data_IF_094850289861
#
_entry.id   IF_094850289861
#
_cell.length_a   1.000
_cell.length_b   1.000
_cell.length_c   1.000
_cell.angle_alpha   90.00
_cell.angle_beta   90.00
_cell.angle_gamma   90.00
#
_symmetry.space_group_name_H-M   'P 1'
#
loop_
_entity.id
_entity.type
_entity.pdbx_description
1 polymer ?
#
# COMPACT_ATOMS: atom_id res chain seq x y z
N UNK A 1 8.67 38.12 25.17
CA UNK A 1 7.91 37.77 24.17
C UNK A 1 7.75 36.69 23.14
N UNK A 2 6.24 36.10 23.45
CA UNK A 2 6.03 34.77 23.11
C UNK A 2 4.97 34.58 22.12
N UNK A 3 5.32 34.40 20.85
CA UNK A 3 5.03 34.15 19.64
C UNK A 3 3.69 33.47 19.53
N UNK A 4 2.57 34.26 19.65
CA UNK A 4 0.97 33.21 19.75
C UNK A 4 0.31 33.58 18.17
N UNK A 5 1.00 34.32 17.42
CA UNK A 5 0.91 34.29 16.25
C UNK A 5 0.75 32.82 14.78
N UNK A 6 0.21 32.42 14.49
CA UNK A 6 0.68 31.52 13.42
C UNK A 6 0.32 31.87 12.14
N UNK A 7 1.61 32.34 10.99
CA UNK A 7 1.27 32.71 10.14
C UNK A 7 1.29 31.63 8.97
N UNK A 8 1.15 30.12 9.40
CA UNK A 8 1.35 29.25 8.32
C UNK A 8 -0.11 28.08 8.22
N UNK A 9 -1.20 28.18 9.14
CA UNK A 9 -2.06 27.03 8.83
C UNK A 9 -3.50 28.39 9.22
N UNK A 10 -4.28 27.90 8.87
CA UNK A 10 -5.92 28.73 8.93
C UNK A 10 -6.48 28.17 10.06
N UNK A 11 -7.65 29.16 10.62
CA UNK A 11 -8.09 28.95 11.79
C UNK A 11 -9.11 27.96 12.67
N UNK A 12 -9.14 27.32 11.63
CA UNK A 12 -9.98 26.15 11.98
C UNK A 12 -9.16 24.68 12.27
N UNK A 13 -7.95 24.82 11.59
CA UNK A 13 -6.57 23.97 11.66
C UNK A 13 -6.59 24.23 13.37
N UNK A 14 -5.48 25.20 13.50
CA UNK A 14 -5.50 25.88 14.69
C UNK A 14 -6.46 25.81 15.49
N UNK A 15 -7.97 25.83 16.16
CA UNK A 15 -8.55 25.67 16.96
C UNK A 15 -8.36 24.15 17.57
N UNK A 16 -8.86 22.90 16.18
CA UNK A 16 -8.17 21.94 15.85
C UNK A 16 -6.94 21.62 16.97
N UNK A 17 -5.65 21.95 16.56
CA UNK A 17 -4.73 21.58 17.08
C UNK A 17 -4.91 22.24 18.84
N UNK A 18 -5.07 23.30 19.07
CA UNK A 18 -5.28 24.01 20.45
C UNK A 18 -6.14 23.36 21.20
N UNK A 19 -7.25 22.72 20.95
CA UNK A 19 -8.43 21.69 21.61
C UNK A 19 -7.54 20.35 21.97
N UNK A 20 -6.98 20.17 20.98
CA UNK A 20 -6.40 18.44 21.25
C UNK A 20 -5.26 18.79 22.19
N UNK A 21 -4.03 19.50 21.99
CA UNK A 21 -2.91 19.88 22.84
C UNK A 21 -3.30 20.75 24.20
N UNK A 22 -4.53 21.00 24.16
CA UNK A 22 -4.99 21.70 26.09
C UNK A 22 -5.58 20.78 26.83
N UNK A 23 -5.85 19.56 26.28
CA UNK A 23 -5.99 18.37 27.34
C UNK A 23 -4.74 17.69 28.09
N UNK A 24 -3.20 18.34 27.58
CA UNK A 24 -2.26 17.84 28.22
C UNK A 24 -2.24 18.79 29.52
N UNK A 25 -2.00 17.95 30.79
CA UNK A 25 -1.92 18.64 32.24
C UNK A 25 -0.63 19.27 32.65
N UNK A 26 0.28 19.13 31.81
CA UNK A 26 1.52 19.54 32.05
C UNK A 26 1.34 20.72 31.12
N UNK A 27 1.72 22.00 32.31
CA UNK A 27 1.14 23.33 31.85
C UNK A 27 2.53 23.97 30.43
N UNK A 28 3.16 23.55 30.21
CA UNK A 28 3.58 24.18 29.46
C UNK A 28 3.32 24.87 28.29
N UNK A 29 1.93 24.50 27.85
CA UNK A 29 2.16 25.04 26.83
C UNK A 29 0.32 25.58 26.69
N UNK A 30 0.08 26.55 27.86
CA UNK A 30 -0.95 27.26 27.89
C UNK A 30 -1.27 28.60 26.48
N UNK A 31 -0.46 28.48 25.43
CA UNK A 31 -0.46 29.11 24.46
C UNK A 31 -1.70 28.43 23.93
N UNK A 32 -2.25 29.82 23.41
CA UNK A 32 -3.64 29.81 22.30
C UNK A 32 -2.73 29.89 21.27
N UNK A 33 -2.65 29.38 19.81
CA UNK A 33 -2.26 29.70 18.88
C UNK A 33 -3.66 30.57 17.75
N UNK A 34 -3.59 31.77 16.90
CA UNK A 34 -4.72 32.23 16.56
C UNK A 34 -3.79 32.56 14.85
N UNK A 35 -4.86 32.66 13.95
CA UNK A 35 -4.24 32.93 12.88
C UNK A 35 -5.28 34.08 12.35
N UNK A 36 -4.67 34.94 11.55
CA UNK A 36 -5.66 36.27 10.25
C UNK A 36 -5.70 35.79 8.73
N UNK A 37 -5.32 34.05 8.91
CA UNK A 37 -5.66 33.87 7.50
C UNK A 37 -7.41 33.70 7.36
N UNK A 38 -8.23 33.56 8.23
CA UNK A 38 -9.35 33.62 8.77
C UNK A 38 -9.49 32.06 8.75
N UNK A 39 -11.14 31.76 8.84
CA UNK A 39 -11.21 30.50 8.84
C UNK A 39 -11.03 29.54 8.43
N UNK A 40 -10.69 29.26 6.96
CA UNK A 40 -10.15 28.45 6.02
C UNK A 40 -11.50 27.42 5.94
N UNK A 41 -10.87 26.18 5.42
CA UNK A 41 -12.54 25.09 5.29
C UNK A 41 -12.35 24.67 6.17
N UNK A 42 -13.21 23.06 6.33
CA UNK A 42 -13.57 22.50 7.73
C UNK A 42 -12.53 21.22 7.29
N UNK A 43 -12.26 20.58 8.51
CA UNK A 43 -11.35 19.66 8.21
C UNK A 43 -11.79 18.68 7.93
N UNK A 44 -11.33 17.57 6.83
CA UNK A 44 -12.21 16.60 6.44
C UNK A 44 -12.05 15.61 6.84
N UNK A 45 -13.16 14.11 7.83
CA UNK A 45 -13.06 13.06 8.63
C UNK A 45 -13.33 12.33 7.36
N UNK A 46 -12.30 11.00 7.64
CA UNK A 46 -12.95 9.76 7.23
C UNK A 46 -12.62 8.30 7.84
N UNK A 47 -13.79 7.71 7.86
CA UNK A 47 -14.03 6.38 8.71
C UNK A 47 -13.96 5.08 7.62
N UNK A 48 -13.34 4.85 7.09
CA UNK A 48 -13.33 3.21 6.32
C UNK A 48 -13.53 1.97 7.14
N UNK A 49 -13.91 0.82 6.30
CA UNK A 49 -14.16 -0.06 7.05
C UNK A 49 -12.60 -0.99 7.18
N UNK A 50 -11.42 -1.01 6.48
CA UNK A 50 -10.68 -1.68 6.01
C UNK A 50 -9.72 -0.48 5.76
N UNK A 51 -8.22 -0.25 5.71
CA UNK A 51 -7.31 0.14 5.79
C UNK A 51 -7.68 0.34 4.43
N UNK A 52 -7.61 -0.38 3.07
CA UNK A 52 -7.75 -0.15 1.82
C UNK A 52 -8.26 0.49 1.23
N UNK A 53 -9.89 0.85 2.05
CA UNK A 53 -10.99 2.24 1.93
C UNK A 53 -10.60 3.25 2.16
N UNK A 54 -9.67 3.63 3.72
CA UNK A 54 -8.76 4.60 3.96
C UNK A 54 -7.93 4.95 2.81
N UNK A 55 -7.24 4.37 2.74
CA UNK A 55 -6.17 4.50 1.17
C UNK A 55 -6.79 4.91 0.06
N UNK A 56 -7.88 4.53 -0.35
CA UNK A 56 -8.49 4.83 -1.27
C UNK A 56 -9.03 6.20 -1.35
N UNK A 57 -9.70 6.29 -0.04
CA UNK A 57 -10.33 8.18 0.35
C UNK A 57 -8.76 8.66 0.02
N UNK A 58 -7.79 8.65 0.65
CA UNK A 58 -6.33 9.48 0.91
C UNK A 58 -6.25 9.82 -0.76
N UNK A 59 -6.52 8.62 -1.72
CA UNK A 59 -5.99 8.66 -3.36
C UNK A 59 -7.10 9.63 -3.93
N UNK A 60 -8.25 8.96 -3.57
CA UNK A 60 -8.85 10.12 -4.33
C UNK A 60 -9.72 11.56 -4.02
N UNK A 61 -9.12 12.18 -2.52
CA UNK A 61 -8.57 13.64 -2.32
C UNK A 61 -7.65 13.97 -2.91
N UNK A 62 -6.54 13.29 -2.95
CA UNK A 62 -5.29 13.83 -3.46
C UNK A 62 -5.65 14.22 -5.04
N UNK A 63 -6.49 13.34 -5.93
CA UNK A 63 -6.47 13.52 -7.28
C UNK A 63 -7.85 14.83 -7.33
N UNK A 64 -8.51 14.90 -6.26
CA UNK A 64 -9.53 16.16 -6.37
C UNK A 64 -8.46 17.01 -5.84
N UNK A 65 -7.76 17.35 -5.35
CA UNK A 65 -7.31 18.17 -4.69
C UNK A 65 -6.12 18.46 -5.85
N UNK A 66 -5.50 17.79 -6.90
CA UNK A 66 -4.87 17.94 -7.95
C UNK A 66 -5.37 18.44 -9.04
N UNK A 67 -6.66 17.70 -9.55
CA UNK A 67 -7.70 18.35 -10.09
C UNK A 67 -7.93 19.79 -10.22
N UNK A 68 -8.18 19.95 -8.69
CA UNK A 68 -8.05 21.24 -8.34
C UNK A 68 -6.95 22.29 -8.62
N UNK A 69 -6.24 21.99 -9.17
CA UNK A 69 -4.19 23.03 -9.67
C UNK A 69 -3.40 22.72 -8.50
N UNK A 70 -3.49 21.94 -7.44
CA UNK A 70 -2.79 21.57 -6.06
C UNK A 70 -1.45 21.24 -6.49
N UNK A 71 -0.65 21.46 -6.70
CA UNK A 71 1.05 20.98 -6.88
C UNK A 71 0.92 19.45 -6.26
N UNK A 72 1.70 17.99 -6.22
CA UNK A 72 1.32 16.71 -5.38
C UNK A 72 2.55 17.45 -4.73
N UNK A 73 3.85 17.60 -4.73
CA UNK A 73 4.74 18.74 -4.03
C UNK A 73 4.31 18.97 -2.80
N UNK A 74 3.06 19.86 -2.66
CA UNK A 74 2.24 20.73 -1.84
C UNK A 74 1.50 19.67 -0.62
N UNK A 75 1.41 17.89 -1.05
CA UNK A 75 0.68 17.69 -0.53
C UNK A 75 1.58 16.41 0.42
N UNK A 76 1.18 16.14 1.65
CA UNK A 76 1.80 14.94 2.16
C UNK A 76 0.47 14.62 3.08
N UNK A 77 1.40 12.65 3.38
CA UNK A 77 0.41 11.76 4.05
C UNK A 77 1.33 11.18 5.06
N UNK A 78 0.53 11.94 6.49
CA UNK A 78 1.39 11.51 7.81
C UNK A 78 0.87 10.04 8.29
N UNK A 79 1.35 8.95 8.77
CA UNK A 79 1.28 7.62 9.41
C UNK A 79 2.21 7.90 11.08
N UNK A 80 1.80 7.00 11.75
CA UNK A 80 2.66 6.67 12.90
C UNK A 80 3.41 5.41 12.93
N UNK A 81 3.39 4.63 12.78
CA UNK A 81 4.08 3.74 11.62
C UNK A 81 4.69 3.09 10.55
N UNK A 82 5.89 2.87 10.12
CA UNK A 82 5.53 2.41 8.91
C UNK A 82 5.21 0.87 7.90
N UNK A 83 4.47 0.50 9.47
CA UNK A 83 3.81 -0.87 8.54
C UNK A 83 2.23 -0.23 8.20
N UNK A 84 2.10 0.88 7.97
CA UNK A 84 1.06 1.71 7.59
C UNK A 84 0.91 1.98 5.87
N UNK A 85 2.29 2.44 5.70
CA UNK A 85 2.78 2.37 3.96
C UNK A 85 1.91 1.74 3.45
N UNK A 86 2.22 0.32 3.58
CA UNK A 86 1.88 -0.62 2.34
C UNK A 86 0.65 -0.69 1.61
N UNK A 87 -0.56 -0.32 2.35
CA UNK A 87 -1.70 0.13 1.66
C UNK A 87 -1.58 1.11 0.70
N UNK A 88 -1.20 2.37 1.99
CA UNK A 88 -0.96 3.56 1.08
C UNK A 88 -0.49 3.29 -0.36
N UNK A 89 1.01 2.80 -0.74
CA UNK A 89 1.51 2.80 -1.29
C UNK A 89 0.79 1.63 -2.81
N UNK A 90 0.25 0.89 -2.61
CA UNK A 90 -0.14 -0.06 -2.93
C UNK A 90 -1.44 0.86 -4.17
N UNK A 91 -2.10 1.62 -2.92
CA UNK A 91 -3.52 1.94 -3.61
C UNK A 91 -2.84 3.02 -4.38
N UNK A 92 -1.69 4.12 -4.05
CA UNK A 92 -1.36 5.56 -4.69
C UNK A 92 -0.60 5.17 -5.84
N UNK A 93 0.19 3.90 -5.93
CA UNK A 93 0.73 3.04 -7.51
C UNK A 93 -0.75 2.86 -7.97
N UNK A 94 -1.68 2.32 -8.00
CA UNK A 94 -2.85 1.94 -8.53
C UNK A 94 -3.27 3.43 -9.13
N UNK A 95 -3.66 4.23 -8.25
CA UNK A 95 -4.69 4.99 -9.00
C UNK A 95 -3.48 6.64 -9.60
N UNK A 96 -2.30 5.84 -9.96
CA UNK A 96 -1.26 6.93 -10.71
C UNK A 96 -0.84 7.67 -9.94
N UNK A 97 -1.23 7.53 -8.81
CA UNK A 97 -0.44 8.62 -8.00
C UNK A 97 0.77 8.61 -7.52
N UNK A 98 1.58 9.75 -7.91
CA UNK A 98 2.99 10.10 -7.61
C UNK A 98 3.83 10.21 -6.12
N UNK A 99 4.26 9.54 -6.02
CA UNK A 99 4.73 9.77 -3.79
C UNK A 99 6.15 9.28 -4.16
N UNK A 100 6.92 9.74 -2.73
CA UNK A 100 7.93 9.50 -2.51
C UNK A 100 7.77 9.13 -0.81
N UNK A 101 8.43 7.93 -0.36
CA UNK A 101 9.15 8.03 1.49
C UNK A 101 9.84 8.53 1.62
N UNK A 102 9.81 9.24 2.82
CA UNK A 102 10.56 10.37 3.54
C UNK A 102 11.46 9.40 4.83
N UNK A 103 12.26 9.48 4.75
CA UNK A 103 12.83 8.12 5.84
C UNK A 103 12.47 6.52 6.12
N UNK A 104 12.16 6.49 4.99
CA UNK A 104 12.36 5.09 4.78
C UNK A 104 12.46 4.28 3.51
N UNK A 105 12.92 3.24 2.83
CA UNK A 105 12.51 2.52 1.69
C UNK A 105 11.23 1.71 1.26
N UNK A 106 11.20 1.95 0.31
CA UNK A 106 10.15 1.43 -0.67
C UNK A 106 9.77 -0.05 -0.26
N UNK A 107 8.48 -0.44 -0.11
CA UNK A 107 8.29 -2.21 0.24
C UNK A 107 8.65 -3.01 -0.66
N UNK A 108 9.09 -2.79 -1.87
CA UNK A 108 9.59 -3.20 -2.67
C UNK A 108 11.44 -3.42 -3.13
N UNK A 109 11.72 -2.06 -2.51
CA UNK A 109 12.89 -1.60 -2.26
C UNK A 109 13.76 -2.30 -1.44
N UNK A 110 13.39 -2.85 0.14
CA UNK A 110 13.49 -3.35 1.19
C UNK A 110 14.48 -4.72 1.05
N UNK A 111 15.40 -4.51 1.40
CA UNK A 111 16.73 -6.13 1.20
C UNK A 111 15.73 -7.48 0.79
N UNK A 112 15.27 -7.97 2.67
CA UNK A 112 14.90 -8.62 2.72
C UNK A 112 13.39 -9.29 1.57
N UNK A 113 12.57 -7.87 1.40
CA UNK A 113 11.39 -8.65 -0.23
C UNK A 113 12.57 -8.48 -1.33
N UNK A 114 13.44 -7.50 -1.55
CA UNK A 114 14.25 -8.34 -3.03
C UNK A 114 14.71 -9.07 -2.77
N UNK A 115 15.13 -10.27 -1.75
CA UNK A 115 15.59 -11.51 -1.65
C UNK A 115 14.59 -12.70 -1.48
N UNK A 116 13.84 -11.92 -0.77
CA UNK A 116 12.35 -13.25 -1.00
C UNK A 116 11.80 -13.07 -2.73
N UNK A 117 11.61 -11.91 -2.82
CA UNK A 117 11.06 -11.57 -4.61
C UNK A 117 11.97 -12.32 -5.51
N UNK A 118 13.65 -12.75 -5.38
CA UNK A 118 14.63 -13.16 -6.35
C UNK A 118 14.24 -14.97 -5.62
N UNK A 119 13.82 -15.12 -4.86
CA UNK A 119 13.39 -16.73 -4.38
C UNK A 119 12.43 -17.13 -5.32
N UNK A 120 11.51 -16.51 -5.09
CA UNK A 120 10.64 -16.52 -6.48
C UNK A 120 10.67 -16.65 -8.06
N UNK A 121 11.88 -15.89 -8.17
CA UNK A 121 12.38 -15.43 -9.47
C UNK A 121 12.93 -16.78 -10.19
N UNK A 122 13.83 -17.02 -9.22
CA UNK A 122 14.40 -18.10 -9.41
C UNK A 122 14.11 -19.61 -9.74
N UNK A 123 12.53 -19.86 -8.70
CA UNK A 123 11.70 -21.15 -9.09
C UNK A 123 11.16 -20.66 -10.30
N UNK A 124 10.58 -19.63 -10.56
CA UNK A 124 9.60 -18.98 -11.93
C UNK A 124 10.58 -19.33 -13.13
N UNK A 125 11.84 -19.00 -13.13
CA UNK A 125 12.83 -18.78 -14.28
C UNK A 125 14.41 -19.54 -13.98
N UNK A 126 14.31 -20.89 -13.72
CA UNK A 126 15.64 -20.99 -13.69
C UNK A 126 17.17 -20.89 -14.18
N UNK A 127 16.93 -19.92 -15.14
CA UNK A 127 17.72 -19.11 -15.83
C UNK A 127 18.25 -17.96 -15.14
N UNK A 128 17.75 -17.10 -14.67
CA UNK A 128 17.40 -16.11 -13.64
C UNK A 128 18.97 -16.50 -13.15
N UNK A 129 20.08 -16.10 -13.69
CA UNK A 129 21.59 -16.43 -12.74
C UNK A 129 21.83 -15.30 -11.78
N UNK A 130 21.09 -13.73 -12.08
CA UNK A 130 20.82 -12.50 -11.23
C UNK A 130 20.20 -13.33 -9.49
N UNK A 131 18.92 -13.98 -9.63
CA UNK A 131 18.16 -14.25 -8.69
C UNK A 131 18.42 -15.40 -8.05
N UNK A 132 19.57 -16.18 -8.48
CA UNK A 132 20.68 -16.99 -7.95
C UNK A 132 21.60 -16.90 -7.15
N UNK A 133 21.96 -15.58 -7.98
CA UNK A 133 23.59 -15.26 -7.10
C UNK A 133 22.93 -14.73 -5.67
N UNK A 134 22.21 -13.63 -6.08
CA UNK A 134 21.07 -13.10 -5.21
C UNK A 134 21.22 -13.95 -3.77
N UNK A 135 20.47 -15.28 -4.08
CA UNK A 135 20.05 -16.18 -2.62
C UNK A 135 20.80 -16.83 -2.60
N UNK A 136 22.11 -17.22 -3.08
CA UNK A 136 22.54 -18.09 -2.76
C UNK A 136 23.17 -18.27 -1.32
N UNK A 137 23.49 -17.47 -0.53
CA UNK A 137 24.28 -17.36 0.65
C UNK A 137 23.40 -16.26 1.21
N UNK A 138 22.03 -15.84 1.09
CA UNK A 138 20.89 -15.55 1.95
C UNK A 138 19.29 -16.37 2.04
N UNK A 139 19.62 -16.81 3.61
CA UNK A 139 20.29 -16.70 4.49
C UNK A 139 21.59 -17.11 4.52
N UNK A 140 22.80 -16.81 5.67
CA UNK A 140 24.27 -17.41 5.41
C UNK A 140 23.87 -18.58 5.55
N UNK A 141 24.60 -19.12 4.84
CA UNK A 141 25.21 -20.72 4.13
C UNK A 141 26.42 -21.06 4.45
N UNK A 142 27.24 -20.15 4.73
CA UNK A 142 28.86 -20.23 4.46
C UNK A 142 29.22 -20.39 2.99
N UNK A 143 28.76 -19.97 2.45
CA UNK A 143 29.41 -19.84 0.99
C UNK A 143 29.70 -18.01 0.62
N UNK A 144 30.79 -18.65 0.50
CA UNK A 144 31.81 -17.09 0.02
C UNK A 144 31.99 -17.09 -1.49
N UNK A 145 32.79 -15.42 -1.56
CA UNK A 145 32.93 -15.39 -3.34
C UNK A 145 33.56 -16.13 -4.02
N UNK A 146 34.49 -16.89 -3.67
CA UNK A 146 35.48 -17.70 -3.71
C UNK A 146 34.28 -18.80 -4.60
N UNK A 147 33.83 -19.68 -3.94
CA UNK A 147 32.72 -20.38 -4.64
C UNK A 147 31.39 -19.83 -5.42
N UNK A 148 30.74 -18.75 -5.00
CA UNK A 148 29.77 -18.09 -5.87
C UNK A 148 30.71 -18.00 -7.63
N UNK A 149 32.27 -17.75 -7.29
CA UNK A 149 33.07 -17.30 -8.19
C UNK A 149 33.58 -18.27 -9.73
N UNK A 150 33.37 -19.94 -8.31
CA UNK A 150 33.64 -20.79 -9.00
C UNK A 150 32.89 -21.64 -9.90
N UNK A 151 31.58 -21.33 -9.50
CA UNK A 151 30.21 -21.96 -9.87
C UNK A 151 29.73 -20.81 -11.07
N UNK A 152 30.19 -19.94 -10.98
CA UNK A 152 30.21 -18.94 -12.32
C UNK A 152 31.23 -19.30 -13.51
N UNK A 153 32.20 -19.27 -12.86
CA UNK A 153 33.08 -19.62 -13.97
C UNK A 153 32.87 -21.19 -15.01
N UNK A 154 32.55 -22.22 -14.20
CA UNK A 154 31.76 -23.33 -14.32
C UNK A 154 30.75 -23.50 -15.64
N UNK A 155 29.38 -22.78 -15.09
CA UNK A 155 28.27 -21.98 -15.89
C UNK A 155 29.40 -21.34 -17.52
N UNK A 156 30.14 -20.45 -17.11
CA UNK A 156 30.39 -19.94 -18.36
C UNK A 156 31.41 -20.49 -19.39
N UNK A 157 32.13 -21.44 -18.81
CA UNK A 157 32.78 -22.52 -19.57
C UNK A 157 32.41 -23.82 -20.55
N UNK A 158 31.32 -24.01 -19.55
CA UNK A 158 30.45 -25.28 -20.19
C UNK A 158 28.58 -24.64 -21.08
N UNK A 159 29.29 -23.30 -20.76
CA UNK A 159 27.51 -22.57 -21.52
C UNK A 159 26.54 -23.13 -20.90
N UNK A 160 26.61 -23.32 -19.39
CA UNK A 160 25.42 -23.56 -18.87
C UNK A 160 24.56 -22.29 -17.86
N UNK A 161 23.07 -22.15 -17.38
CA UNK A 161 23.05 -21.80 -16.84
C UNK A 161 23.43 -22.00 -15.07
N UNK A 162 23.53 -20.64 -14.70
CA UNK A 162 24.35 -20.89 -13.29
C UNK A 162 23.78 -21.95 -12.30
N UNK A 163 22.11 -22.13 -12.45
CA UNK A 163 21.34 -23.25 -11.78
C UNK A 163 22.08 -24.84 -12.30
N UNK A 164 22.28 -24.51 -13.34
CA UNK A 164 22.25 -26.20 -13.68
C UNK A 164 23.93 -26.10 -13.11
N UNK A 165 25.17 -24.97 -13.49
CA UNK A 165 26.24 -25.32 -12.32
C UNK A 165 25.99 -25.61 -11.18
N UNK A 166 24.96 -25.42 -10.34
CA UNK A 166 24.83 -25.61 -9.07
C UNK A 166 24.41 -27.46 -8.98
N UNK A 167 23.74 -27.51 -10.08
CA UNK A 167 23.09 -29.13 -10.44
C UNK A 167 24.57 -29.82 -10.47
N UNK A 168 25.95 -29.55 -10.90
CA UNK A 168 26.81 -30.04 -11.11
C UNK A 168 28.04 -29.94 -10.43
N UNK A 169 27.59 -29.18 -9.09
CA UNK A 169 28.53 -28.97 -8.10
C UNK A 169 29.70 -29.82 -8.02
N UNK A 170 29.69 -30.84 -7.72
CA UNK A 170 30.70 -32.12 -7.70
C UNK A 170 31.47 -31.90 -8.61
N UNK A 171 31.64 -31.48 -9.84
CA UNK A 171 32.50 -31.27 -11.35
C UNK A 171 33.00 -29.85 -11.08
N UNK A 172 32.77 -28.57 -10.46
CA UNK A 172 33.08 -27.27 -10.16
C UNK A 172 34.53 -27.25 -9.46
N UNK A 173 34.16 -28.43 -8.13
CA UNK A 173 36.02 -28.54 -7.49
C UNK A 173 35.87 -27.39 -6.29
N UNK A 174 34.77 -27.27 -5.53
CA UNK A 174 34.44 -26.52 -4.68
C UNK A 174 34.92 -27.17 -3.03
N UNK A 175 34.85 -26.73 -2.04
CA UNK A 175 35.19 -27.36 -1.37
C UNK A 175 33.67 -28.48 -0.68
N UNK A 176 34.24 -29.09 -0.01
CA UNK A 176 33.20 -30.60 0.40
C UNK A 176 32.08 -30.26 0.85
N UNK A 177 32.13 -28.82 1.95
CA UNK A 177 31.33 -28.54 2.63
C UNK A 177 30.25 -27.63 2.00
N UNK A 178 30.87 -26.44 1.09
CA UNK A 178 30.24 -25.91 0.11
C UNK A 178 29.06 -26.81 -0.84
N UNK A 179 29.81 -27.97 -1.64
CA UNK A 179 29.28 -28.61 -2.25
C UNK A 179 27.78 -29.10 -1.37
N UNK A 180 28.30 -29.72 -0.55
CA UNK A 180 27.20 -30.70 0.15
C UNK A 180 25.80 -29.01 0.72
N UNK A 181 26.43 -28.15 1.04
CA UNK A 181 25.31 -27.01 0.81
C UNK A 181 25.15 -26.70 -0.12
N UNK A 182 25.28 -26.35 -1.70
CA UNK A 182 24.82 -25.89 -2.45
C UNK A 182 23.66 -27.05 -2.94
N UNK A 183 24.23 -28.07 -3.25
CA UNK A 183 23.60 -29.39 -3.38
C UNK A 183 22.37 -29.89 -2.74
N UNK A 184 22.15 -29.77 -1.04
CA UNK A 184 21.03 -29.58 -0.73
C UNK A 184 20.03 -28.12 -1.32
N UNK A 185 20.34 -26.90 -0.84
CA UNK A 185 20.13 -26.03 -1.60
C UNK A 185 19.34 -26.37 -2.73
N UNK A 186 19.90 -26.68 -4.04
CA UNK A 186 19.37 -26.72 -5.40
C UNK A 186 18.38 -28.02 -5.50
N UNK A 187 18.09 -28.92 -4.77
CA UNK A 187 17.68 -29.46 -4.50
C UNK A 187 16.34 -29.38 -4.10
N UNK A 188 16.34 -28.15 -3.02
CA UNK A 188 15.20 -28.01 -2.77
C UNK A 188 14.72 -27.09 -3.54
N UNK A 189 15.53 -25.92 -4.16
CA UNK A 189 14.73 -24.82 -4.77
C UNK A 189 14.22 -25.64 -6.37
N UNK A 190 14.78 -27.10 -6.72
CA UNK A 190 14.18 -27.87 -7.84
C UNK A 190 12.84 -28.31 -7.66
N UNK A 191 12.64 -29.20 -6.54
CA UNK A 191 11.64 -29.57 -5.97
C UNK A 191 10.44 -28.84 -5.89
N UNK A 192 10.73 -27.30 -5.41
CA UNK A 192 9.49 -26.09 -5.83
C UNK A 192 9.20 -26.03 -7.08
N UNK A 193 10.29 -25.64 -7.49
CA UNK A 193 10.07 -25.29 -9.06
C UNK A 193 9.05 -26.58 -10.01
N UNK A 194 9.38 -27.75 -9.88
CA UNK A 194 8.49 -28.68 -10.24
C UNK A 194 6.95 -28.49 -9.44
N UNK A 195 6.48 -27.61 -8.71
CA UNK A 195 5.24 -27.40 -7.73
C UNK A 195 4.33 -25.90 -8.93
N UNK A 196 5.49 -24.94 -9.47
CA UNK A 196 4.95 -23.37 -9.89
C UNK A 196 4.18 -23.46 -10.64
N UNK A 197 4.27 -24.32 -11.53
CA UNK A 197 2.98 -24.50 -13.20
C UNK A 197 1.55 -25.06 -12.37
N UNK A 198 1.86 -25.38 -11.00
CA UNK A 198 -0.08 -25.81 -10.54
C UNK A 198 -0.21 -25.37 -9.31
N UNK A 199 0.88 -24.78 -8.53
CA UNK A 199 0.60 -24.60 -6.96
C UNK A 199 0.10 -22.73 -6.93
N UNK A 200 -0.48 -22.31 -5.98
CA UNK A 200 -0.91 -21.42 -6.00
C UNK A 200 0.51 -20.19 -5.25
N UNK A 201 0.51 -18.97 -5.63
CA UNK A 201 1.63 -18.48 -5.59
C UNK A 201 2.00 -18.15 -3.68
N UNK A 202 1.11 -17.81 -3.26
CA UNK A 202 1.34 -17.99 -1.59
C UNK A 202 1.90 -19.68 -1.24
N UNK A 203 1.39 -20.50 -1.78
CA UNK A 203 2.38 -22.25 -1.51
C UNK A 203 3.86 -22.15 -1.76
N UNK A 204 3.66 -21.77 -2.97
CA UNK A 204 5.26 -21.59 -3.75
C UNK A 204 6.25 -20.43 -2.45
N UNK A 205 5.66 -19.74 -1.85
CA UNK A 205 6.30 -18.45 -1.05
C UNK A 205 6.13 -19.22 0.22
N UNK A 206 5.53 -19.84 0.66
CA UNK A 206 5.77 -20.98 2.04
C UNK A 206 6.69 -21.88 2.17
N UNK A 207 6.50 -22.73 0.87
CA UNK A 207 7.48 -23.45 0.64
C UNK A 207 9.24 -22.47 0.34
N UNK A 208 9.15 -22.20 0.09
CA UNK A 208 10.48 -21.37 -0.38
C UNK A 208 10.74 -21.19 0.95
N UNK A 209 10.03 -20.03 1.64
CA UNK A 209 10.70 -19.41 3.03
C UNK A 209 10.88 -20.95 4.17
N UNK A 210 10.31 -21.93 4.30
CA UNK A 210 10.21 -23.06 4.92
C UNK A 210 11.50 -24.12 4.96
N UNK A 211 11.69 -24.43 3.20
CA UNK A 211 12.44 -25.12 2.76
C UNK A 211 14.32 -24.19 2.84
N UNK A 212 13.95 -23.05 3.29
CA UNK A 212 15.23 -22.30 3.28
C UNK A 212 15.72 -21.64 4.87
N UNK A 213 14.43 -21.92 5.51
CA UNK A 213 14.75 -21.23 6.73
C UNK A 213 15.00 -19.78 7.07
N UNK A 214 14.49 -18.95 5.87
CA UNK A 214 14.34 -17.55 6.08
C UNK A 214 13.84 -16.64 7.12
N UNK A 215 12.54 -17.47 6.95
CA UNK A 215 11.55 -16.42 8.31
C UNK A 215 11.66 -17.06 9.53
N UNK A 216 12.24 -18.21 10.10
CA UNK A 216 12.90 -18.66 11.23
C UNK A 216 13.49 -18.04 11.47
N UNK A 217 14.82 -17.90 10.67
CA UNK A 217 16.07 -17.13 10.94
C UNK A 217 16.07 -15.65 11.22
N UNK A 218 15.06 -15.18 10.75
CA UNK A 218 15.10 -13.55 11.41
C UNK A 218 13.79 -13.35 12.91
N UNK A 219 13.13 -14.49 13.10
CA UNK A 219 12.10 -14.81 14.12
C UNK A 219 12.81 -14.91 15.47
N UNK A 220 13.81 -15.81 15.18
CA UNK A 220 14.83 -16.65 16.27
C UNK A 220 15.69 -15.51 16.69
N UNK A 221 15.86 -14.11 15.88
CA UNK A 221 16.60 -13.04 16.67
C UNK A 221 16.18 -12.14 17.20
N UNK A 222 17.03 -11.89 18.38
CA UNK A 222 16.96 -10.86 19.56
C UNK A 222 16.93 -9.71 18.96
N UNK A 223 17.52 -9.15 17.45
CA UNK A 223 17.79 -7.99 17.05
C UNK A 223 16.32 -7.16 16.75
N UNK A 224 15.66 -6.09 17.18
CA UNK A 224 14.65 -5.69 17.24
C UNK A 224 14.64 -5.68 15.46
N UNK A 225 15.94 -5.07 14.36
CA UNK A 225 15.88 -4.94 12.97
C UNK A 225 15.95 -6.03 12.55
N UNK A 226 16.29 -7.25 12.74
CA UNK A 226 15.58 -8.44 12.14
C UNK A 226 14.11 -9.04 12.49
N UNK A 227 13.85 -8.69 13.50
CA UNK A 227 12.24 -8.73 14.27
C UNK A 227 11.42 -7.85 12.98
N UNK A 228 11.65 -7.07 12.84
CA UNK A 228 11.25 -5.63 11.75
C UNK A 228 11.13 -6.47 10.39
N UNK A 229 12.01 -7.39 9.52
CA UNK A 229 12.22 -7.74 8.57
C UNK A 229 11.59 -8.87 8.23
N UNK A 230 10.93 -9.73 9.83
CA UNK A 230 10.44 -10.48 9.38
C UNK A 230 9.13 -10.12 9.35
N UNK A 231 8.55 -9.24 9.90
CA UNK A 231 7.16 -9.03 9.90
C UNK A 231 7.04 -8.45 8.40
N UNK A 232 8.21 -7.72 8.03
CA UNK A 232 7.98 -7.15 6.28
C UNK A 232 7.41 -8.44 5.41
N UNK A 233 8.47 -9.76 5.60
CA UNK A 233 8.39 -10.67 4.82
C UNK A 233 7.01 -11.07 4.93
N UNK A 234 6.27 -11.54 6.13
CA UNK A 234 4.90 -11.98 6.70
C UNK A 234 4.04 -11.31 5.90
N UNK A 235 4.34 -9.81 5.48
CA UNK A 235 3.56 -9.00 5.12
C UNK A 235 3.29 -9.49 3.68
N UNK A 236 4.73 -9.71 2.94
CA UNK A 236 4.77 -10.54 1.14
C UNK A 236 3.80 -11.39 0.88
N UNK A 237 4.09 -12.43 2.41
CA UNK A 237 3.00 -13.51 2.43
C UNK A 237 1.62 -13.44 2.68
N UNK A 238 1.35 -12.27 3.21
CA UNK A 238 -0.45 -11.54 2.61
C UNK A 238 -0.64 -11.32 1.31
N UNK A 239 0.38 -10.68 0.56
CA UNK A 239 0.10 -10.09 -0.14
C UNK A 239 -0.43 -11.04 -1.36
N UNK A 240 0.80 -12.27 -1.47
CA UNK A 240 0.61 -13.76 -2.05
C UNK A 240 -0.84 -14.27 -2.06
N UNK A 241 -1.22 -13.78 -0.97
CA UNK A 241 -2.90 -14.83 -0.77
C UNK A 241 -3.61 -13.50 -1.04
N UNK A 242 -3.82 -12.28 -0.68
CA UNK A 242 -4.51 -11.05 -1.28
C UNK A 242 -4.63 -11.50 -3.13
N UNK A 243 -3.79 -11.35 -3.81
CA UNK A 243 -3.31 -11.63 -5.35
C UNK A 243 -4.16 -12.97 -5.84
N UNK A 244 -4.02 -13.91 -5.10
CA UNK A 244 -4.60 -15.15 -4.98
C UNK A 244 -6.50 -14.95 -4.82
N UNK A 245 -6.64 -13.79 -3.98
CA UNK A 245 -8.14 -14.09 -3.67
C UNK A 245 -8.91 -13.29 -5.19
N UNK A 246 -7.89 -12.15 -5.50
CA UNK A 246 -8.37 -10.94 -6.34
C UNK A 246 -8.20 -12.06 -8.01
N UNK A 247 -7.07 -13.02 -7.90
CA UNK A 247 -6.94 -13.84 -9.36
C UNK A 247 -6.45 -15.17 -8.91
N UNK A 248 -8.14 -15.96 -8.58
CA UNK A 248 -7.89 -17.49 -8.24
C UNK A 248 -7.02 -18.32 -9.33
N UNK A 249 -7.01 -18.07 -10.82
CA UNK A 249 -6.16 -19.21 -11.55
C UNK A 249 -4.71 -18.06 -11.95
N UNK A 250 -4.50 -17.00 -11.26
CA UNK A 250 -3.33 -16.38 -10.99
C UNK A 250 -1.88 -16.82 -11.36
N UNK A 251 -0.77 -17.03 -11.97
CA UNK A 251 0.45 -17.50 -11.78
C UNK A 251 1.22 -16.76 -11.17
N UNK A 252 2.45 -17.53 -10.35
CA UNK A 252 3.69 -17.24 -9.79
C UNK A 252 4.21 -15.83 -10.79
N UNK A 253 4.29 -15.76 -12.34
CA UNK A 253 4.28 -15.42 -13.37
C UNK A 253 3.48 -13.69 -13.42
N UNK A 254 2.36 -14.54 -13.66
CA UNK A 254 1.46 -12.92 -13.31
C UNK A 254 1.86 -12.51 -11.89
N UNK A 255 2.02 -12.99 -10.92
CA UNK A 255 2.35 -12.19 -9.83
C UNK A 255 3.88 -11.34 -9.54
N UNK A 256 4.64 -12.21 -10.38
CA UNK A 256 6.09 -11.30 -10.35
C UNK A 256 5.96 -10.38 -11.57
N UNK A 257 5.13 -10.20 -12.44
CA UNK A 257 4.89 -9.33 -13.30
C UNK A 257 3.96 -8.20 -12.66
N UNK A 258 3.02 -8.16 -12.22
CA UNK A 258 2.27 -7.22 -11.82
C UNK A 258 3.04 -6.38 -10.06
N UNK A 259 4.05 -6.91 -9.42
CA UNK A 259 5.14 -6.50 -9.06
C UNK A 259 5.59 -5.81 -9.81
N UNK A 260 6.48 -6.01 -10.87
CA UNK A 260 7.89 -5.10 -11.56
C UNK A 260 7.16 -3.97 -12.18
N UNK A 261 5.20 -4.21 -12.56
CA UNK A 261 4.67 -3.15 -13.30
C UNK A 261 4.25 -2.14 -11.95
N UNK A 262 4.21 -2.88 -11.03
CA UNK A 262 3.86 -1.55 -10.01
C UNK A 262 5.09 -1.07 -9.58
N UNK A 263 6.52 -1.34 -9.51
CA UNK A 263 7.29 -1.02 -9.00
C UNK A 263 8.32 -0.26 -10.43
N UNK A 264 7.57 -0.12 -11.62
CA UNK A 264 8.07 0.73 -12.75
C UNK A 264 7.34 2.02 -12.95
N UNK A 265 6.12 2.02 -12.80
CA UNK A 265 5.25 2.90 -12.28
C UNK A 265 5.50 4.19 -11.09
N UNK A 266 6.04 3.21 -10.40
CA UNK A 266 7.29 4.30 -9.23
C UNK A 266 7.84 5.83 -9.93
N UNK A 267 8.54 5.65 -11.55
CA UNK A 267 9.45 6.41 -12.11
C UNK A 267 8.55 7.37 -13.13
N UNK A 268 7.62 7.87 -12.41
CA UNK A 268 6.29 8.90 -12.91
C UNK A 268 6.93 10.08 -12.63
N UNK A 269 7.92 10.74 -13.29
CA UNK A 269 8.20 12.15 -13.21
C UNK A 269 6.98 13.15 -13.67
N UNK A 270 5.93 13.56 -12.71
CA UNK A 270 5.30 14.78 -13.02
C UNK A 270 5.52 16.13 -12.72
N UNK A 271 5.51 16.91 -13.56
CA UNK A 271 6.09 18.15 -13.12
C UNK A 271 5.81 18.78 -12.49
N UNK A 272 4.45 18.52 -11.57
CA UNK A 272 4.00 18.99 -9.90
C UNK A 272 5.12 18.61 -8.89
N UNK A 273 5.58 17.66 -9.24
CA UNK A 273 5.96 16.73 -8.24
C UNK A 273 5.97 15.18 -7.54
N UNK A 274 6.16 14.44 -6.34
CA UNK A 274 5.35 13.64 -5.67
C UNK A 274 4.69 13.98 -4.44
N UNK A 275 4.03 13.42 -4.15
CA UNK A 275 3.12 13.65 -2.74
C UNK A 275 4.36 12.95 -1.63
N UNK A 276 4.23 13.44 -0.63
CA UNK A 276 5.43 12.71 0.41
C UNK A 276 4.74 12.19 1.35
N UNK A 277 5.04 11.01 1.29
CA UNK A 277 5.08 10.20 2.17
C UNK A 277 5.91 9.56 3.78
N UNK A 278 5.10 10.10 4.66
CA UNK A 278 6.60 10.28 6.49
C UNK A 278 5.70 10.07 7.70
N UNK A 279 6.87 9.22 8.11
CA UNK A 279 6.04 9.49 9.61
C UNK A 279 5.22 10.33 10.39
N UNK A 280 5.22 10.59 11.33
CA UNK A 280 4.60 11.61 12.31
C UNK A 280 6.02 12.41 12.88
N UNK A 281 6.76 11.71 13.33
CA UNK A 281 8.16 12.16 13.71
C UNK A 281 9.10 13.18 12.81
N UNK A 282 9.40 12.20 11.66
CA UNK A 282 9.93 12.75 10.33
C UNK A 282 9.30 14.27 9.97
N UNK A 283 7.89 14.76 10.15
CA UNK A 283 7.17 15.70 9.68
C UNK A 283 7.79 17.14 10.34
N UNK A 284 8.67 16.73 11.63
CA UNK A 284 9.06 18.06 12.63
C UNK A 284 9.82 18.83 11.32
N UNK A 285 9.58 20.17 11.12
CA UNK A 285 10.02 21.62 10.65
C UNK A 285 9.39 21.37 8.91
N UNK A 286 8.74 20.43 9.07
CA UNK A 286 8.20 20.31 7.57
C UNK A 286 6.87 21.18 7.70
N UNK A 287 6.24 21.51 6.40
CA UNK A 287 5.19 22.16 5.83
C UNK A 287 4.22 22.05 4.83
N UNK A 288 2.71 21.63 4.43
CA UNK A 288 2.27 21.42 3.48
C UNK A 288 0.84 22.06 2.98
N UNK A 289 0.77 22.67 2.14
CA UNK A 289 -0.32 23.21 1.61
C UNK A 289 -1.90 22.15 1.80
N UNK A 290 -1.93 21.20 1.63
CA UNK A 290 -2.67 19.75 1.81
C UNK A 290 -1.85 18.69 3.05
N UNK A 291 -2.52 18.08 4.52
CA UNK A 291 -1.69 17.23 4.98
C UNK A 291 -3.02 16.30 5.22
N UNK A 292 -2.77 15.16 5.17
CA UNK A 292 -3.36 13.90 5.44
C UNK A 292 -2.77 13.34 6.96
N UNK A 293 -3.71 12.80 7.25
CA UNK A 293 -3.03 11.47 8.97
C UNK A 293 -4.09 10.89 9.01
N UNK A 294 -3.07 9.73 8.58
CA UNK A 294 -4.11 8.27 8.24
C UNK A 294 -3.74 7.47 10.06
N UNK A 295 -4.87 6.54 10.22
CA UNK A 295 -4.63 5.15 11.10
C UNK A 295 -4.96 6.27 12.52
N UNK A 296 -5.67 7.24 12.77
CA UNK A 296 -5.85 7.56 13.85
C UNK A 296 -6.70 7.23 14.72
N UNK A 297 -6.63 5.91 15.23
CA UNK A 297 -6.82 4.78 15.97
C UNK A 297 -6.40 4.48 17.61
N UNK A 298 -6.85 3.89 18.56
CA UNK A 298 -6.11 3.56 19.44
C UNK A 298 -5.19 2.42 19.50
N UNK A 299 -4.31 2.22 19.87
CA UNK A 299 -2.90 1.29 19.85
C UNK A 299 -1.77 1.84 18.75
N UNK A 300 -2.63 2.55 17.37
CA UNK A 300 -1.52 3.07 16.58
C UNK A 300 -1.32 4.46 17.05
N UNK A 301 -2.34 5.57 17.49
CA UNK A 301 -1.99 7.02 17.36
C UNK A 301 -3.26 7.42 18.36
N UNK A 302 -2.92 7.22 20.17
CA UNK A 302 -2.02 7.02 20.64
C UNK A 302 -1.32 5.31 20.16
N UNK A 303 0.48 5.11 19.79
CA UNK A 303 0.82 4.30 19.79
C UNK A 303 0.82 3.17 21.41
N UNK A 304 0.74 2.19 21.17
CA UNK A 304 0.72 1.10 22.32
C UNK A 304 1.52 0.80 23.86
N UNK A 305 2.96 0.74 23.27
CA UNK A 305 3.99 0.88 24.03
C UNK A 305 4.10 2.06 24.34
N UNK A 306 3.97 3.05 23.72
CA UNK A 306 4.07 4.99 24.41
C UNK A 306 2.99 4.90 25.48
N UNK A 307 1.56 4.45 25.39
CA UNK A 307 0.68 4.85 26.08
C UNK A 307 0.96 3.67 27.54
N UNK A 308 1.95 2.85 27.46
CA UNK A 308 2.31 2.04 28.40
C UNK A 308 3.30 2.89 29.55
N UNK A 309 4.22 3.89 28.94
CA UNK A 309 4.70 4.77 29.19
C UNK A 309 4.40 6.02 30.75
N UNK A 310 4.95 6.22 31.39
CA UNK A 310 4.36 7.54 32.37
C UNK A 310 4.78 8.86 31.65
N UNK A 311 3.72 9.60 30.83
CA UNK A 311 3.67 10.62 30.02
C UNK A 311 3.56 10.01 28.79
N UNK A 312 3.49 9.32 28.21
CA UNK A 312 3.51 9.22 26.86
C UNK A 312 2.54 9.38 26.39
N UNK A 313 0.90 9.42 26.56
CA UNK A 313 -0.38 9.51 26.51
C UNK A 313 0.13 11.13 25.74
N UNK A 314 0.79 12.10 26.81
CA UNK A 314 1.13 13.43 26.21
C UNK A 314 1.83 13.45 25.37
N UNK A 315 2.76 12.63 25.34
CA UNK A 315 3.95 13.01 23.93
C UNK A 315 3.30 12.68 22.76
N UNK A 316 2.54 11.33 22.47
CA UNK A 316 1.82 10.89 21.36
C UNK A 316 0.77 12.22 21.32
N UNK A 317 0.29 13.03 22.13
CA UNK A 317 -0.58 13.88 21.83
C UNK A 317 -0.18 15.47 21.32
N UNK A 318 1.47 15.60 21.69
CA UNK A 318 2.07 16.59 20.86
C UNK A 318 2.30 16.27 19.43
N UNK A 319 2.66 14.83 19.66
CA UNK A 319 3.40 14.35 17.91
C UNK A 319 1.92 14.30 17.05
N UNK A 320 0.36 14.23 17.92
CA UNK A 320 -0.29 14.38 17.11
C UNK A 320 -0.80 16.08 16.45
N UNK A 321 -0.52 16.82 17.53
CA UNK A 321 -0.57 18.38 17.47
C UNK A 321 -0.05 18.83 16.77
N UNK A 322 1.60 18.14 16.18
CA UNK A 322 2.59 18.58 15.46
C UNK A 322 2.27 18.00 14.13
N UNK A 323 1.45 17.23 14.01
CA UNK A 323 0.83 16.48 13.01
C UNK A 323 -0.51 17.46 11.93
N UNK A 324 -0.89 17.92 12.97
CA UNK A 324 -2.28 19.27 12.48
C UNK A 324 -1.60 20.04 12.24
N UNK A 325 -0.52 20.93 12.74
CA UNK A 325 -0.41 22.04 12.45
C UNK A 325 0.65 22.31 11.51
N UNK A 326 1.51 20.78 10.66
CA UNK A 326 1.71 21.09 9.39
C UNK A 326 0.77 21.00 8.46
N UNK A 327 -0.62 21.41 8.29
CA UNK A 327 -1.19 21.41 7.50
C UNK A 327 -1.52 23.13 7.01
N UNK A 328 -1.53 23.86 6.16
CA UNK A 328 -1.23 25.40 5.71
C UNK A 328 -2.87 25.76 5.64
N UNK A 329 -3.49 24.71 4.27
CA UNK A 329 -4.51 25.34 3.55
C UNK A 329 -6.00 24.18 4.25
N UNK A 330 -5.50 23.19 4.11
CA UNK A 330 -6.47 21.51 4.26
C UNK A 330 -5.63 20.71 4.98
N UNK A 331 -7.14 20.01 6.09
CA UNK A 331 -6.40 19.10 6.64
C UNK A 331 -7.23 17.83 6.59
N UNK A 332 -6.56 16.76 6.13
CA UNK A 332 -7.90 15.37 6.08
C UNK A 332 -7.61 14.48 7.33
N UNK A 333 -8.29 13.86 7.88
CA UNK A 333 -8.23 12.76 9.22
C UNK A 333 -8.69 11.47 8.75
N UNK A 334 -8.29 10.53 8.62
CA UNK A 334 -8.62 9.42 8.60
C UNK A 334 -8.25 8.22 9.43
N UNK A 335 -9.50 7.40 9.41
CA UNK A 335 -9.60 6.01 10.07
C UNK A 335 -9.60 4.65 9.44
N UNK A 336 -9.53 3.29 10.01
CA UNK A 336 -10.18 2.25 9.33
C UNK A 336 -11.18 1.77 10.48
N UNK A 337 -11.90 0.98 10.67
CA UNK A 337 -12.77 -0.19 11.83
C UNK A 337 -12.12 -1.30 11.70
N UNK A 338 -11.21 -1.76 10.76
CA UNK A 338 -10.72 -2.87 11.26
C UNK A 338 -9.31 -2.89 9.82
N UNK A 339 -8.02 -3.61 10.44
CA UNK A 339 -6.91 -3.95 10.06
C UNK A 339 -6.66 -5.08 9.78
N UNK A 340 -5.91 -5.33 8.30
CA UNK A 340 -5.35 -6.99 8.64
C UNK A 340 -3.68 -6.30 8.55
N UNK A 341 -3.38 -6.94 9.62
CA UNK A 341 -2.10 -7.09 10.11
C UNK A 341 -1.38 -8.24 10.53
N UNK A 342 -0.56 -8.98 9.80
CA UNK A 342 0.03 -10.03 10.13
C UNK A 342 -0.88 -11.34 9.74
N UNK A 343 -2.01 -10.86 8.64
CA UNK A 343 -2.89 -11.98 7.92
C UNK A 343 -4.11 -11.96 9.36
N UNK A 344 -3.85 -11.72 10.24
CA UNK A 344 -5.48 -11.62 11.37
C UNK A 344 -5.47 -9.95 11.21
N UNK A 345 -7.22 -9.95 11.05
CA UNK A 345 -7.98 -8.96 10.73
C UNK A 345 -8.62 -8.65 12.26
N UNK A 346 -8.07 -7.23 12.64
CA UNK A 346 -7.90 -6.38 14.15
C UNK A 346 -9.27 -5.41 14.03
N UNK A 347 -9.97 -5.68 14.94
CA UNK A 347 -11.18 -4.65 14.61
C UNK A 347 -10.54 -3.32 15.39
N UNK A 348 -10.11 -2.02 15.13
CA UNK A 348 -9.84 -1.15 15.48
C UNK A 348 -10.81 -0.49 16.25
N UNK A 349 -10.55 0.24 17.14
CA UNK A 349 -11.49 1.78 17.98
C UNK A 349 -10.55 2.81 17.50
N UNK A 350 -11.41 3.91 17.28
CA UNK A 350 -11.18 5.45 16.82
C UNK A 350 -10.32 6.16 17.62
N UNK A 351 -9.30 6.46 17.85
CA UNK A 351 -8.41 7.50 18.66
C UNK A 351 -9.00 8.17 19.45
N UNK A 352 -9.09 8.16 20.96
CA UNK A 352 -9.16 9.25 22.02
C UNK A 352 -9.12 10.57 21.16
N UNK A 353 -7.63 11.23 20.25
CA UNK A 353 -7.45 12.67 20.30
C UNK A 353 -8.74 13.20 19.35
N UNK A 354 -9.54 11.90 18.23
CA UNK A 354 -10.48 12.77 17.85
C UNK A 354 -11.64 13.23 18.91
N UNK A 355 -11.87 13.00 19.85
CA UNK A 355 -13.26 13.06 20.85
C UNK A 355 -12.54 14.43 21.11
N UNK A 356 -11.59 14.86 21.15
CA UNK A 356 -11.02 16.39 21.28
C UNK A 356 -10.94 17.05 20.43
N UNK A 357 -10.98 17.12 19.49
CA UNK A 357 -11.44 18.03 18.34
C UNK A 357 -13.19 18.21 18.26
N UNK A 358 -13.25 19.83 18.45
CA UNK A 358 -14.88 19.93 18.35
C UNK A 358 -15.34 19.70 16.91
N UNK A 359 -16.38 19.08 17.32
CA UNK A 359 -17.10 18.02 15.95
C UNK A 359 -17.65 19.22 14.96
N UNK A 360 -17.77 20.75 15.41
CA UNK A 360 -18.44 21.84 14.27
C UNK A 360 -16.79 22.04 13.53
N UNK A 361 -15.58 21.45 13.60
CA UNK A 361 -14.87 21.75 12.88
C UNK A 361 -14.55 20.75 11.91
N UNK A 362 -15.24 19.29 11.76
CA UNK A 362 -14.81 18.50 11.37
C UNK A 362 -16.30 18.04 10.26
N UNK A 363 -16.03 17.70 9.21
CA UNK A 363 -16.66 16.84 8.16
C UNK A 363 -16.27 15.23 7.45
N UNK A 364 -17.73 14.37 8.61
CA UNK A 364 -16.73 13.02 8.74
C UNK A 364 -17.45 12.77 7.43
N UNK A 365 -17.06 12.37 6.64
CA UNK A 365 -17.50 10.66 5.94
C UNK A 365 -17.30 9.31 6.09
N UNK A 366 -18.17 8.79 5.51
CA UNK A 366 -18.08 6.82 5.64
C UNK A 366 -18.14 6.61 4.57
N UNK A 367 -16.98 5.46 4.23
CA UNK A 367 -17.38 4.22 3.41
C UNK A 367 -18.69 3.79 3.69
N UNK A 368 -19.36 3.51 2.20
CA UNK A 368 -20.72 2.97 1.94
C UNK A 368 -21.60 2.72 3.25
N UNK A 369 -22.44 3.80 3.89
CA UNK A 369 -23.85 3.67 4.46
C UNK A 369 -23.97 4.89 3.46
N UNK A 370 -24.75 4.60 2.88
CA UNK A 370 -25.85 5.87 1.90
C UNK A 370 -26.97 6.62 3.02
N UNK A 371 -26.81 7.56 3.82
CA UNK A 371 -27.11 7.86 4.36
C UNK A 371 -28.86 8.05 4.54
N UNK A 372 -29.15 6.57 4.73
CA UNK A 372 -30.59 6.77 5.17
C UNK A 372 -30.97 6.87 6.71
N UNK A 373 -31.33 8.37 7.38
CA UNK A 373 -31.80 8.12 8.37
C UNK A 373 -33.14 7.59 8.56
N UNK A 374 -33.41 6.67 9.32
CA UNK A 374 -34.75 6.69 9.84
C UNK A 374 -34.53 6.60 11.76
N UNK A 375 -35.16 7.50 12.18
CA UNK A 375 -35.99 7.37 13.65
C UNK A 375 -35.77 6.46 14.03
N UNK A 376 -35.39 5.91 15.28
CA UNK A 376 -35.93 5.17 16.06
C UNK A 376 -37.24 4.73 16.29
N UNK A 377 -37.78 3.39 16.38
CA UNK A 377 -38.66 3.08 17.09
C UNK A 377 -38.81 1.41 17.34
N UNK A 378 -38.78 1.12 18.44
CA UNK A 378 -38.86 -0.72 18.71
C UNK A 378 -40.25 -1.13 18.41
N UNK A 379 -39.87 -2.30 17.18
CA UNK A 379 -40.93 -3.64 17.59
C UNK A 379 -40.06 -4.69 17.22
N UNK A 380 -40.29 -5.48 18.48
CA UNK A 380 -39.86 -6.92 18.17
C UNK A 380 -40.64 -7.70 17.26
N UNK A 381 -40.32 -8.67 16.36
CA UNK A 381 -41.42 -9.77 15.42
C UNK A 381 -40.56 -10.80 14.80
N UNK A 382 -40.73 -12.07 14.92
CA UNK A 382 -40.27 -13.20 14.58
C UNK A 382 -40.41 -13.20 13.06
N UNK A 383 -40.03 -14.40 12.77
CA UNK A 383 -39.46 -15.00 11.19
C UNK A 383 -40.47 -14.63 10.11
N UNK A 384 -39.84 -14.80 9.03
CA UNK A 384 -39.22 -16.37 8.42
C UNK A 384 -37.79 -15.94 7.01
N UNK A 385 -37.70 -17.27 7.17
CA UNK A 385 -36.34 -17.32 6.33
C UNK A 385 -36.88 -17.54 4.45
N UNK A 386 -36.32 -16.84 3.75
CA UNK A 386 -36.84 -16.99 2.20
C UNK A 386 -35.31 -17.59 1.52
N UNK A 387 -35.59 -18.31 0.97
CA UNK A 387 -34.10 -19.35 0.39
C UNK A 387 -33.12 -18.42 -0.65
N UNK A 388 -31.91 -18.93 -1.06
CA UNK A 388 -30.81 -18.71 -1.51
C UNK A 388 -31.26 -18.65 -2.63
N UNK A 389 -31.24 -17.84 -3.80
CA UNK A 389 -31.28 -17.71 -5.32
C UNK A 389 -29.55 -17.73 -5.70
N UNK A 390 -29.53 -19.14 -6.24
CA UNK A 390 -28.28 -19.06 -7.49
C UNK A 390 -28.61 -18.47 -8.31
N UNK A 391 -26.81 -18.08 -8.45
CA UNK A 391 -27.15 -16.69 -9.75
C UNK A 391 -26.27 -18.61 -10.48
N UNK A 392 -27.47 -18.61 -12.12
CA UNK A 392 -26.70 -18.93 -12.87
C UNK A 392 -26.31 -18.09 -14.00
N UNK A 393 -24.98 -18.13 -14.16
CA UNK A 393 -24.13 -17.36 -14.98
C UNK A 393 -22.82 -17.42 -15.71
N UNK A 394 -22.37 -18.19 -15.97
CA UNK A 394 -20.54 -18.80 -16.80
C UNK A 394 -20.28 -17.20 -17.24
N UNK A 395 -19.73 -16.52 -16.43
CA UNK A 395 -18.65 -15.40 -17.12
C UNK A 395 -18.04 -15.78 -17.78
N UNK A 396 -17.68 -15.47 -19.26
CA UNK A 396 -17.01 -16.06 -20.52
C UNK A 396 -15.26 -15.13 -20.30
N UNK A 397 -14.58 -16.38 -19.83
CA UNK A 397 -12.96 -15.39 -20.15
C UNK A 397 -12.71 -15.34 -21.61
N UNK A 398 -12.52 -14.08 -21.80
CA UNK A 398 -11.59 -13.12 -22.72
C UNK A 398 -10.63 -12.04 -22.07
N UNK A 399 -9.31 -11.83 -21.76
CA UNK A 399 -8.68 -10.73 -21.84
C UNK A 399 -9.36 -9.67 -22.78
N UNK A 400 -9.48 -8.32 -22.42
CA UNK A 400 -10.65 -7.54 -23.58
C UNK A 400 -9.19 -6.73 -23.73
N UNK A 401 -8.51 -6.52 -25.19
CA UNK A 401 -7.84 -5.48 -25.24
C UNK A 401 -8.18 -4.74 -26.44
N UNK A 402 -8.96 -3.82 -26.31
CA UNK A 402 -9.83 -2.70 -27.07
C UNK A 402 -8.64 -1.69 -28.33
N UNK A 403 -7.34 -1.91 -28.42
CA UNK A 403 -6.25 -1.99 -29.18
C UNK A 403 -6.64 -1.36 -30.37
N UNK A 404 -7.35 -2.05 -31.01
CA UNK A 404 -8.45 -1.80 -32.32
C UNK A 404 -9.98 -0.94 -32.38
N UNK A 405 -10.48 -0.43 -30.75
CA UNK A 405 -11.27 0.39 -30.68
C UNK A 405 -11.20 1.67 -31.16
N UNK A 406 -12.13 2.18 -31.85
CA UNK A 406 -11.67 3.57 -32.51
C UNK A 406 -13.08 4.05 -31.63
N UNK A 407 -13.00 5.07 -30.97
CA UNK A 407 -14.36 6.04 -30.27
C UNK A 407 -13.95 7.14 -31.08
N UNK A 408 -15.14 7.72 -31.24
CA UNK A 408 -14.98 9.32 -31.88
C UNK A 408 -16.33 10.28 -30.80
N UNK A 409 -16.02 11.47 -30.59
CA UNK A 409 -17.14 12.17 -29.98
C UNK A 409 -18.19 11.79 -30.24
N UNK A 410 -19.36 11.70 -29.85
CA UNK A 410 -20.40 11.57 -30.02
C UNK A 410 -21.34 10.25 -30.11
N UNK A 411 -20.49 8.84 -30.06
CA UNK A 411 -20.29 7.74 -30.24
C UNK A 411 -20.88 6.83 -29.03
N UNK A 412 -21.80 6.02 -28.30
CA UNK A 412 -22.49 5.67 -27.36
C UNK A 412 -21.74 4.27 -26.91
N UNK A 413 -21.57 4.35 -25.92
CA UNK A 413 -20.92 3.20 -25.23
C UNK A 413 -21.44 2.76 -23.81
N UNK A 414 -21.05 1.31 -23.54
CA UNK A 414 -21.93 0.24 -22.69
C UNK A 414 -20.52 0.14 -21.73
N UNK A 415 -20.70 0.50 -20.92
CA UNK A 415 -19.39 0.16 -19.31
C UNK A 415 -20.14 -1.12 -18.68
N UNK A 416 -19.57 -2.14 -17.98
CA UNK A 416 -20.06 -3.08 -17.58
C UNK A 416 -20.22 -2.27 -16.03
N UNK A 417 -19.80 -1.92 -15.44
CA UNK A 417 -20.02 -1.01 -14.27
C UNK A 417 -20.91 0.20 -13.89
N UNK A 418 -20.91 0.91 -15.05
CA UNK A 418 -21.60 2.65 -15.23
C UNK A 418 -22.61 2.56 -16.19
N UNK A 419 -22.97 1.30 -16.41
CA UNK A 419 -24.37 1.58 -17.50
C UNK A 419 -23.90 1.81 -19.23
N UNK A 420 -24.99 2.96 -19.67
CA UNK A 420 -24.56 3.44 -21.17
C UNK A 420 -24.57 5.11 -20.77
N UNK A 421 -23.20 5.39 -21.99
CA UNK A 421 -22.95 6.57 -22.32
C UNK A 421 -22.82 7.08 -23.57
N UNK A 422 -22.25 8.40 -23.10
CA UNK A 422 -22.02 9.26 -24.82
C UNK A 422 -20.63 10.00 -24.64
N UNK A 423 -19.54 9.32 -25.54
CA UNK A 423 -18.50 10.17 -25.74
C UNK A 423 -18.39 11.66 -25.96
N UNK A 424 -17.79 12.32 -24.94
CA UNK A 424 -17.93 13.56 -25.16
C UNK A 424 -16.53 14.58 -25.44
N UNK A 425 -15.84 13.33 -25.23
CA UNK A 425 -14.11 13.98 -25.57
C UNK A 425 -13.07 12.79 -25.73
N UNK A 426 -12.04 12.59 -26.44
CA UNK A 426 -11.06 11.78 -27.05
C UNK A 426 -9.88 12.72 -26.93
N UNK A 427 -8.48 12.02 -26.17
CA UNK A 427 -7.50 12.57 -25.94
C UNK A 427 -6.40 11.70 -25.89
N UNK A 428 -5.30 11.63 -26.09
CA UNK A 428 -4.06 10.88 -26.31
C UNK A 428 -4.16 10.43 -27.80
N UNK A 429 -3.00 9.60 -27.70
CA UNK A 429 -2.61 8.54 -28.93
C UNK A 429 -2.25 7.37 -29.17
N UNK A 430 -2.40 6.43 -29.61
CA UNK A 430 -2.45 5.06 -29.84
C UNK A 430 -2.86 4.34 -28.70
N UNK A 431 -1.89 3.61 -27.91
CA UNK A 431 -2.05 2.76 -26.53
C UNK A 431 -2.51 4.01 -25.44
N UNK A 432 -2.22 5.07 -25.34
CA UNK A 432 -2.24 5.93 -24.51
C UNK A 432 -3.82 6.75 -24.56
N UNK A 433 -4.96 6.38 -25.63
CA UNK A 433 -6.06 7.30 -25.65
C UNK A 433 -6.98 6.93 -24.23
N UNK A 434 -7.64 8.32 -24.13
CA UNK A 434 -8.54 8.34 -23.58
C UNK A 434 -9.77 9.29 -23.82
N UNK A 435 -10.78 8.56 -23.23
CA UNK A 435 -12.49 8.99 -23.60
C UNK A 435 -12.79 9.77 -22.12
N UNK A 436 -13.30 10.55 -22.52
CA UNK A 436 -14.26 11.45 -21.60
C UNK A 436 -15.47 11.23 -21.89
N UNK A 437 -16.48 9.74 -21.23
CA UNK A 437 -17.89 9.75 -21.64
C UNK A 437 -18.85 10.34 -19.99
N UNK A 438 -19.67 11.18 -20.52
CA UNK A 438 -21.19 10.71 -19.97
C UNK A 438 -22.07 9.65 -19.78
N UNK A 439 -22.30 9.71 -18.49
CA UNK A 439 -22.92 7.98 -18.43
C UNK A 439 -24.50 8.54 -18.07
N UNK A 440 -24.95 8.54 -18.37
CA UNK A 440 -26.48 8.60 -18.00
C UNK A 440 -27.13 8.49 -16.22
N UNK A 441 -26.55 7.51 -16.06
CA UNK A 441 -26.92 7.08 -14.48
C UNK A 441 -25.56 7.96 -13.41
N UNK A 442 -24.22 7.63 -13.82
CA UNK A 442 -23.14 8.07 -13.35
C UNK A 442 -22.20 9.59 -13.35
N UNK A 443 -22.61 10.00 -14.37
CA UNK A 443 -22.13 11.56 -14.37
C UNK A 443 -20.28 11.25 -15.50
N UNK A 444 -19.88 12.03 -15.44
CA UNK A 444 -18.71 12.17 -16.29
C UNK A 444 -17.59 11.56 -15.79
N UNK A 445 -16.82 10.47 -16.78
CA UNK A 445 -15.97 9.64 -16.20
C UNK A 445 -14.71 9.75 -17.43
N UNK A 446 -13.49 9.79 -17.17
CA UNK A 446 -12.34 9.70 -17.87
C UNK A 446 -11.82 7.76 -17.67
N UNK A 447 -11.85 7.13 -19.06
CA UNK A 447 -11.27 6.25 -19.16
C UNK A 447 -10.67 6.01 -20.44
N UNK A 448 -9.39 4.84 -20.25
CA UNK A 448 -8.78 4.38 -21.14
C UNK A 448 -9.23 3.19 -21.71
N UNK A 449 -9.27 4.13 -22.89
CA UNK A 449 -10.11 3.29 -24.27
C UNK A 449 -9.48 1.76 -23.98
N UNK A 450 -8.16 1.61 -24.38
CA UNK A 450 -7.36 -0.37 -24.65
C UNK A 450 -7.97 -1.01 -23.43
N UNK A 451 -7.98 -0.35 -22.62
CA UNK A 451 -8.88 -1.61 -21.19
C UNK A 451 -9.95 -1.44 -20.20
N UNK A 452 -10.51 -0.11 -20.68
CA UNK A 452 -11.66 -0.20 -19.94
C UNK A 452 -12.51 -1.09 -20.55
N UNK A 453 -13.44 -1.74 -19.21
CA UNK A 453 -14.36 -2.73 -19.94
C UNK A 453 -15.79 -2.33 -20.55
N UNK A 454 -15.62 -1.35 -21.89
CA UNK A 454 -16.60 -0.90 -22.51
C UNK A 454 -16.96 -1.80 -24.13
N UNK A 455 -17.86 -1.70 -24.52
CA UNK A 455 -18.29 -1.79 -26.12
C UNK A 455 -19.27 -0.77 -26.31
N UNK A 456 -18.92 -0.42 -27.54
CA UNK A 456 -19.75 0.35 -28.36
C UNK A 456 -20.74 -0.35 -28.78
N UNK A 457 -22.03 0.67 -28.32
CA UNK A 457 -23.29 0.53 -28.67
C UNK A 457 -24.21 0.85 -30.65
#
# INVERSE_FOLDING_TARGET
MVLEQNYRSTQNILDAANAVIGNNFDTSMSKRLFSDRGPGERITGFTGVTQHDEAQFVADEIDNLHTGGMAYRDMAVFYRTNAQTRALEDVLMRSGVPYRLIGGTKFYERMEIKDVLAYLAAVANPDDGLAHRRILNTPKRGIGDVTESAIQRFADDNQISFREAMRQIESVGVAARATATVREFVNALDRISGTVATAKVVDVLIALLEATGYLILLKESRDPQENARAENVEELVGLTREFQVKSPEGTLIDFLTEVALSSAADDLDDESGTVSLMTLHTAKGLEFDAVFITGIEEEILPHRISVAEAGGIQEERRLFYVGITRAKKKLHLSLATSRATFGDIASCMPSRFLAEIPDSLVDWRESGRRSLSPSFEKRSWDAPSKPRTEWTGAITREVRDNSGLELVIGDRIRHDDFGEGQVVAVTGDGAKRIAEVQFDEVGKKKLLIKIAPIAKV
#
